data_IF_484212540687
#
_entry.id   IF_484212540687
#
_cell.length_a   1.000
_cell.length_b   1.000
_cell.length_c   1.000
_cell.angle_alpha   90.00
_cell.angle_beta   90.00
_cell.angle_gamma   90.00
#
_symmetry.space_group_name_H-M   'P 1'
#
loop_
_entity.id
_entity.type
_entity.pdbx_description
1 polymer ?
#
# COMPACT_ATOMS: atom_id res chain seq x y z
N UNK A 1 2.28 -22.83 -9.02
CA UNK A 1 3.38 -22.89 -8.65
C UNK A 1 4.17 -21.88 -9.47
N UNK A 2 4.47 -21.79 -10.80
CA UNK A 2 5.37 -20.59 -11.46
C UNK A 2 4.87 -19.31 -10.28
N UNK A 3 3.96 -18.79 -10.58
CA UNK A 3 4.07 -17.25 -9.70
C UNK A 3 4.31 -17.97 -8.09
N UNK A 4 4.26 -18.48 -7.32
CA UNK A 4 4.43 -18.85 -6.32
C UNK A 4 6.45 -18.33 -6.28
N UNK A 5 7.13 -19.32 -7.55
CA UNK A 5 7.96 -19.18 -7.76
C UNK A 5 8.71 -17.80 -7.84
N UNK A 6 8.01 -17.41 -8.86
CA UNK A 6 8.71 -15.89 -9.38
C UNK A 6 8.75 -15.33 -8.00
N UNK A 7 8.00 -15.01 -7.12
CA UNK A 7 7.68 -14.22 -5.71
C UNK A 7 8.54 -14.65 -5.23
N UNK A 8 8.93 -15.77 -5.11
CA UNK A 8 10.36 -16.16 -4.12
C UNK A 8 11.51 -15.86 -4.47
N UNK A 9 11.48 -16.16 -5.68
CA UNK A 9 13.40 -16.44 -6.43
C UNK A 9 13.56 -14.80 -6.82
N UNK A 10 12.53 -13.91 -7.46
CA UNK A 10 12.83 -12.67 -8.11
C UNK A 10 12.41 -11.80 -7.40
N UNK A 11 11.39 -11.51 -6.47
CA UNK A 11 10.86 -10.55 -5.23
C UNK A 11 11.46 -10.90 -4.43
N UNK A 12 12.18 -11.87 -3.85
CA UNK A 12 12.44 -12.74 -2.14
C UNK A 12 11.63 -12.41 -1.24
N UNK A 13 10.31 -12.84 -1.91
CA UNK A 13 8.91 -12.82 -0.92
C UNK A 13 8.68 -14.10 -0.15
N UNK A 14 7.96 -13.90 0.93
CA UNK A 14 8.06 -15.22 1.63
C UNK A 14 6.53 -15.69 1.45
N UNK A 15 5.81 -16.35 0.56
CA UNK A 15 4.64 -17.29 0.69
C UNK A 15 4.53 -18.37 1.21
N UNK A 16 3.20 -18.26 2.40
CA UNK A 16 2.88 -19.21 2.83
C UNK A 16 2.44 -20.34 2.09
N UNK A 17 3.26 -21.22 2.27
CA UNK A 17 2.75 -22.96 1.12
C UNK A 17 1.08 -23.15 1.32
N UNK A 18 0.72 -22.54 2.38
CA UNK A 18 -0.83 -23.11 2.50
C UNK A 18 -2.08 -21.34 1.16
N UNK A 19 -1.14 -20.68 0.97
CA UNK A 19 -1.92 -20.03 0.08
C UNK A 19 -1.89 -20.68 -1.85
N UNK A 20 -2.94 -20.60 -1.95
CA UNK A 20 -3.23 -21.41 -3.33
C UNK A 20 -2.80 -20.54 -4.91
N UNK A 21 -2.73 -21.44 -5.55
CA UNK A 21 -2.09 -20.83 -6.71
C UNK A 21 -2.39 -19.73 -7.53
N UNK A 22 -4.40 -19.44 -7.43
CA UNK A 22 -4.77 -18.65 -7.86
C UNK A 22 -4.41 -17.22 -6.82
N UNK A 23 -4.71 -17.12 -5.29
CA UNK A 23 -3.98 -16.20 -4.51
C UNK A 23 -2.66 -15.91 -4.67
N UNK A 24 -1.79 -16.34 -5.61
CA UNK A 24 -0.20 -16.50 -5.82
C UNK A 24 -0.36 -15.56 -6.94
N UNK A 25 -1.08 -15.97 -8.29
CA UNK A 25 -1.43 -15.21 -9.15
C UNK A 25 -1.89 -13.85 -9.29
N UNK A 26 -2.66 -13.44 -8.15
CA UNK A 26 -3.45 -12.44 -7.92
C UNK A 26 -2.01 -11.80 -6.55
N UNK A 27 -1.44 -12.13 -6.71
CA UNK A 27 -0.20 -11.07 -5.79
C UNK A 27 0.84 -10.87 -6.20
N UNK A 28 1.14 -11.25 -7.80
CA UNK A 28 2.07 -11.54 -8.62
C UNK A 28 1.29 -10.61 -9.67
N UNK A 29 -0.17 -10.32 -9.42
CA UNK A 29 -0.34 -9.38 -10.59
C UNK A 29 -0.33 -7.94 -10.24
N UNK A 30 -0.89 -7.85 -8.94
CA UNK A 30 -0.28 -6.36 -7.88
C UNK A 30 0.68 -5.84 -8.31
N UNK A 31 2.15 -7.27 -7.78
CA UNK A 31 3.44 -6.66 -8.37
C UNK A 31 3.75 -5.76 -9.10
N UNK A 32 3.28 -6.73 -9.95
CA UNK A 32 3.40 -6.16 -11.77
C UNK A 32 2.92 -4.73 -11.89
N UNK A 33 1.53 -4.65 -11.14
CA UNK A 33 1.04 -3.36 -11.05
C UNK A 33 1.85 -1.86 -10.62
N UNK A 34 2.55 -2.38 -9.49
CA UNK A 34 3.15 -1.74 -8.64
C UNK A 34 4.41 -1.66 -9.53
N UNK A 35 5.13 -2.53 -9.99
CA UNK A 35 6.56 -1.68 -11.13
C UNK A 35 6.10 -1.52 -11.72
N UNK A 36 5.19 -1.61 -12.69
CA UNK A 36 4.88 -0.66 -14.45
C UNK A 36 4.54 0.73 -13.80
N UNK A 37 3.96 0.99 -12.40
CA UNK A 37 3.70 2.72 -12.52
C UNK A 37 4.67 2.99 -11.71
N UNK A 38 5.29 2.26 -10.55
CA UNK A 38 6.86 2.78 -10.48
C UNK A 38 8.16 3.17 -11.64
N UNK A 39 8.26 2.05 -12.67
CA UNK A 39 8.69 2.48 -14.32
C UNK A 39 8.43 3.35 -14.65
N UNK A 40 7.30 3.18 -14.82
CA UNK A 40 6.65 3.51 -16.05
C UNK A 40 6.69 3.11 -17.71
N UNK A 41 7.09 1.98 -17.84
CA UNK A 41 7.40 1.56 -18.78
C UNK A 41 9.16 1.50 -18.97
N UNK A 42 9.65 2.10 -18.61
CA UNK A 42 11.36 2.24 -18.52
C UNK A 42 11.81 0.95 -18.62
N UNK A 43 12.77 0.73 -19.35
CA UNK A 43 13.51 -0.80 -19.12
C UNK A 43 13.77 -0.88 -17.73
N UNK A 44 13.54 -2.02 -16.97
CA UNK A 44 13.58 -2.31 -15.47
C UNK A 44 14.61 -2.22 -15.51
N UNK A 45 15.62 -1.89 -14.61
CA UNK A 45 17.04 -1.85 -14.49
C UNK A 45 17.15 -3.34 -13.56
N UNK A 46 17.58 -3.96 -13.03
CA UNK A 46 18.05 -5.15 -12.14
C UNK A 46 17.50 -4.28 -10.98
N UNK A 47 17.27 -3.46 -10.29
CA UNK A 47 16.89 -2.30 -9.32
C UNK A 47 15.45 -2.63 -9.16
N UNK A 48 14.10 -2.59 -10.09
CA UNK A 48 13.10 -2.93 -9.74
C UNK A 48 13.10 -4.49 -8.31
N UNK A 49 13.83 -5.34 -8.84
CA UNK A 49 14.32 -6.36 -7.75
C UNK A 49 14.87 -5.81 -6.69
N UNK A 50 15.73 -4.96 -5.93
CA UNK A 50 16.36 -4.63 -5.35
C UNK A 50 15.48 -4.12 -4.24
N UNK A 51 14.17 -2.99 -4.43
CA UNK A 51 13.65 -1.99 -3.65
C UNK A 51 12.44 -3.42 -2.88
N UNK A 52 12.12 -4.17 -3.56
CA UNK A 52 10.84 -5.30 -3.12
C UNK A 52 11.84 -6.32 -2.15
N UNK A 53 12.66 -6.80 -2.81
CA UNK A 53 13.68 -7.49 -2.27
C UNK A 53 14.17 -6.86 -0.64
N UNK A 54 14.41 -5.90 -0.87
CA UNK A 54 15.35 -4.96 0.18
C UNK A 54 13.60 -5.05 1.61
N UNK A 55 12.82 -5.13 1.36
CA UNK A 55 11.25 -4.99 1.87
C UNK A 55 11.07 -6.21 2.82
N UNK A 56 11.06 -7.20 1.77
CA UNK A 56 10.96 -8.00 2.07
C UNK A 56 9.53 -8.79 2.94
N UNK A 57 8.31 -9.09 1.84
CA UNK A 57 6.73 -9.27 1.97
C UNK A 57 6.87 -10.64 1.93
N UNK A 58 6.01 -11.02 3.32
CA UNK A 58 6.00 -11.68 3.88
C UNK A 58 4.21 -12.40 3.31
N UNK A 59 3.47 -13.37 2.93
CA UNK A 59 2.24 -13.07 2.42
C UNK A 59 1.88 -14.47 3.33
N UNK A 60 0.46 -14.57 3.78
CA UNK A 60 -0.10 -15.19 4.95
C UNK A 60 -1.11 -15.14 4.64
N UNK A 61 -1.83 -16.75 4.76
CA UNK A 61 -3.45 -16.95 5.19
C UNK A 61 -3.93 -16.39 6.44
N UNK A 62 -4.97 -15.32 5.95
CA UNK A 62 -5.64 -15.01 7.45
C UNK A 62 -5.97 -16.03 8.33
N UNK A 63 -5.87 -15.66 9.85
CA UNK A 63 -6.60 -16.67 11.32
C UNK A 63 -8.10 -17.21 10.70
N UNK A 64 -8.51 -18.15 11.03
CA UNK A 64 -10.22 -18.58 10.66
C UNK A 64 -11.20 -17.48 11.03
N UNK A 65 -10.76 -16.29 11.91
CA UNK A 65 -11.91 -15.80 12.59
C UNK A 65 -12.15 -14.55 11.62
N UNK A 66 -11.22 -14.44 10.82
CA UNK A 66 -11.08 -13.07 9.39
C UNK A 66 -11.78 -13.39 8.63
N UNK A 67 -11.78 -14.96 8.40
CA UNK A 67 -12.34 -15.53 7.11
C UNK A 67 -14.11 -14.58 7.15
N UNK A 68 -14.69 -14.83 7.75
CA UNK A 68 -15.85 -14.23 7.77
C UNK A 68 -16.48 -13.10 7.45
N UNK A 69 -15.23 -11.96 8.13
CA UNK A 69 -15.16 -10.98 7.58
C UNK A 69 -14.40 -10.66 6.56
N UNK A 70 -13.72 -11.25 5.30
CA UNK A 70 -13.14 -11.13 4.22
C UNK A 70 -11.95 -10.26 5.07
N UNK A 71 -11.21 -9.99 6.01
CA UNK A 71 -10.90 -9.04 6.63
C UNK A 71 -9.24 -9.50 6.06
N UNK A 72 -8.09 -8.18 5.31
CA UNK A 72 -7.41 -8.53 5.22
C UNK A 72 -6.48 -7.66 5.93
N UNK A 73 -5.46 -7.68 6.20
CA UNK A 73 -4.47 -6.56 7.21
C UNK A 73 -2.96 -6.76 6.82
N UNK A 74 -1.92 -5.78 7.51
CA UNK A 74 -0.65 -5.66 7.61
C UNK A 74 -0.12 -6.02 8.79
N UNK A 75 0.57 -6.37 9.33
CA UNK A 75 1.58 -6.58 10.22
C UNK A 75 2.82 -6.86 10.24
N UNK A 76 3.55 -5.50 10.21
CA UNK A 76 5.21 -5.15 9.81
C UNK A 76 5.14 -5.33 8.65
N UNK A 77 6.03 -5.83 7.69
CA UNK A 77 6.00 -6.83 6.69
C UNK A 77 5.16 -7.80 6.34
N UNK A 78 4.32 -8.55 7.01
CA UNK A 78 3.50 -9.28 6.81
C UNK A 78 1.85 -9.06 6.28
N UNK A 79 1.33 -9.55 5.22
CA UNK A 79 0.42 -9.35 5.00
C UNK A 79 -0.69 -10.70 5.10
N UNK A 80 -1.72 -10.54 5.61
CA UNK A 80 -2.59 -11.34 5.77
C UNK A 80 -4.18 -11.45 4.71
N UNK A 81 -4.14 -12.44 4.13
CA UNK A 81 -5.00 -12.89 3.36
C UNK A 81 -6.28 -13.41 3.24
N UNK A 82 -7.43 -13.51 3.19
CA UNK A 82 -8.64 -13.91 2.42
C UNK A 82 -8.14 -14.77 1.24
N UNK A 83 -8.57 -15.85 0.65
CA UNK A 83 -7.00 -15.66 -1.06
C UNK A 83 -8.73 -15.67 -1.40
N UNK A 84 -9.66 -15.96 -1.12
CA UNK A 84 -11.25 -16.38 -2.17
C UNK A 84 -11.29 -14.95 -2.24
N UNK A 85 -11.32 -14.02 -1.35
CA UNK A 85 -11.45 -12.65 -1.21
C UNK A 85 -10.42 -11.57 -1.85
N UNK A 86 -8.90 -12.17 -1.70
CA UNK A 86 -8.07 -11.25 -2.51
C UNK A 86 -8.32 -10.74 -4.09
N UNK A 87 -8.25 -9.55 -4.09
CA UNK A 87 -8.21 -9.15 -5.56
C UNK A 87 -6.89 -8.04 -5.94
N UNK A 88 -6.73 -8.11 -7.17
CA UNK A 88 -5.57 -7.37 -7.32
C UNK A 88 -5.56 -5.73 -6.38
N UNK A 89 -6.40 -5.10 -6.59
CA UNK A 89 -6.61 -4.11 -6.03
C UNK A 89 -6.61 -3.98 -4.17
N UNK A 90 -7.14 -5.11 -3.88
CA UNK A 90 -6.75 -5.32 -2.26
C UNK A 90 -5.14 -5.55 -2.09
N UNK A 91 -4.51 -6.37 -2.90
CA UNK A 91 -3.51 -6.95 -2.74
C UNK A 91 -2.66 -5.19 -2.90
N UNK A 92 -2.72 -4.50 -3.46
CA UNK A 92 -2.04 -3.20 -3.73
C UNK A 92 -1.96 -2.35 -2.92
N UNK A 93 -3.37 -2.49 -2.75
CA UNK A 93 -3.29 -1.65 -0.92
C UNK A 93 -2.81 -2.20 -0.59
N UNK A 94 -2.92 -3.56 0.52
CA UNK A 94 -2.13 -4.00 1.36
C UNK A 94 -0.52 -3.85 1.25
N UNK A 95 -0.15 -4.06 0.03
CA UNK A 95 1.43 -3.77 -0.22
C UNK A 95 1.58 -1.61 0.15
N UNK A 96 0.76 -0.99 0.06
CA UNK A 96 1.25 0.07 0.55
C UNK A 96 0.94 0.26 1.94
N UNK A 97 0.43 -0.36 2.84
CA UNK A 97 0.26 -0.89 4.29
C UNK A 97 1.71 -1.61 4.60
N UNK A 98 2.45 -2.13 3.82
CA UNK A 98 3.80 -2.57 4.15
C UNK A 98 4.85 -1.32 3.70
N UNK A 99 4.76 -0.61 2.48
CA UNK A 99 5.88 0.17 2.61
C UNK A 99 5.48 1.46 3.64
N UNK A 100 4.39 1.46 3.85
CA UNK A 100 4.13 2.95 5.17
C UNK A 100 5.11 2.12 6.60
N UNK A 101 4.67 0.79 6.68
CA UNK A 101 5.25 0.22 7.56
C UNK A 101 7.24 0.68 7.73
N UNK A 102 7.36 -0.19 6.70
CA UNK A 102 8.90 -0.40 6.01
C UNK A 102 9.84 1.03 6.36
N UNK A 103 9.51 2.03 5.42
CA UNK A 103 9.70 3.25 5.19
C UNK A 103 9.71 4.39 6.33
N UNK A 104 8.84 4.07 7.28
CA UNK A 104 8.34 4.84 8.46
C UNK A 104 9.64 4.83 9.29
N UNK A 105 9.34 5.30 10.41
CA UNK A 105 10.02 5.89 11.60
C UNK A 105 9.86 4.55 13.06
N UNK A 106 8.80 4.08 12.69
CA UNK A 106 8.17 2.87 13.45
C UNK A 106 7.71 1.72 12.86
N UNK A 107 7.97 0.34 13.26
CA UNK A 107 8.43 -0.38 12.45
C UNK A 107 6.95 -1.10 12.29
N UNK A 108 5.67 -0.40 12.85
CA UNK A 108 4.09 -0.30 12.51
C UNK A 108 3.52 1.11 12.34
N UNK A 109 4.33 1.86 11.64
CA UNK A 109 3.82 3.36 11.23
C UNK A 109 2.84 3.04 10.69
N UNK A 110 1.82 2.39 10.25
CA UNK A 110 0.26 2.54 10.40
C UNK A 110 -0.41 2.54 11.04
N UNK A 111 0.14 2.20 12.41
CA UNK A 111 -0.68 2.28 13.43
C UNK A 111 -0.55 3.54 14.59
N UNK A 112 0.84 3.67 14.66
CA UNK A 112 1.56 4.63 15.60
C UNK A 112 2.37 6.31 14.68
N UNK A 113 2.08 5.92 13.54
CA UNK A 113 2.62 7.42 12.55
C UNK A 113 4.28 7.43 12.29
N UNK A 114 4.56 8.31 11.35
CA UNK A 114 5.73 8.80 10.86
C UNK A 114 6.54 7.93 9.88
N UNK A 115 5.38 7.38 9.26
CA UNK A 115 5.45 6.55 7.54
C UNK A 115 4.91 7.67 6.73
N UNK A 116 5.22 7.52 5.31
CA UNK A 116 4.70 8.19 4.22
C UNK A 116 3.34 8.49 3.92
N UNK A 117 2.68 7.52 4.95
CA UNK A 117 0.66 8.02 5.63
C UNK A 117 0.86 9.05 6.10
N UNK A 118 1.68 9.46 6.87
CA UNK A 118 1.86 10.99 7.75
C UNK A 118 2.68 12.13 6.98
N UNK A 119 3.41 11.74 6.11
CA UNK A 119 4.57 12.61 4.90
C UNK A 119 2.88 12.93 4.02
N UNK A 120 2.34 12.13 3.37
CA UNK A 120 1.22 12.60 2.25
C UNK A 120 0.27 13.62 2.78
N UNK A 121 -0.34 13.05 4.49
CA UNK A 121 -0.99 13.63 4.99
C UNK A 121 -1.36 15.41 5.24
N UNK A 122 0.00 15.31 5.37
CA UNK A 122 1.26 16.66 5.55
C UNK A 122 1.32 17.29 4.61
N UNK A 123 1.37 16.90 3.68
CA UNK A 123 1.31 17.32 2.11
C UNK A 123 -0.05 17.85 1.54
N UNK A 124 -0.86 17.51 2.14
CA UNK A 124 -1.99 17.73 1.62
C UNK A 124 -2.75 19.00 2.83
N UNK A 125 -1.96 19.30 3.58
CA UNK A 125 -2.42 20.13 4.84
C UNK A 125 -2.92 19.62 6.16
N UNK A 126 -3.16 18.42 6.25
CA UNK A 126 -3.31 18.18 7.31
C UNK A 126 -2.28 17.62 8.36
N UNK A 127 -3.03 17.42 9.96
CA UNK A 127 -1.84 17.29 10.87
C UNK A 127 -2.21 15.81 11.24
N UNK A 128 -1.30 14.92 10.80
CA UNK A 128 -1.33 13.15 11.26
C UNK A 128 -1.70 12.88 12.65
N UNK A 129 -0.75 14.03 13.75
CA UNK A 129 -1.15 13.48 15.06
C UNK A 129 -1.91 13.27 15.57
N UNK A 130 -3.20 14.45 14.76
CA UNK A 130 -4.22 14.58 15.62
C UNK A 130 -5.15 13.08 15.03
N UNK A 131 -4.61 11.91 14.53
CA UNK A 131 -5.56 10.67 14.51
C UNK A 131 -4.94 9.50 14.91
N UNK A 132 -5.70 9.01 16.10
CA UNK A 132 -4.76 7.63 16.51
C UNK A 132 -5.85 6.58 16.91
N UNK A 133 -5.79 5.40 16.65
CA UNK A 133 -4.57 5.02 15.76
C UNK A 133 -4.81 5.56 14.18
N UNK A 134 -3.82 5.60 13.50
CA UNK A 134 -3.38 5.76 11.81
C UNK A 134 -4.53 5.30 11.06
N UNK A 135 -4.40 4.02 11.00
CA UNK A 135 -5.63 3.13 10.66
C UNK A 135 -6.95 3.04 10.57
N UNK A 136 -7.37 3.34 11.98
CA UNK A 136 -8.87 4.24 12.39
C UNK A 136 -8.90 5.05 13.07
N UNK A 137 -8.94 6.29 12.77
CA UNK A 137 -9.01 6.87 13.57
C UNK A 137 -10.22 7.70 13.17
N UNK A 138 -11.57 7.42 14.44
CA UNK A 138 -12.75 8.35 14.49
C UNK A 138 -12.49 9.70 14.33
N UNK A 139 -13.50 9.72 13.12
CA UNK A 139 -13.62 11.69 13.12
C UNK A 139 -12.60 12.02 12.11
N UNK A 140 -12.00 11.18 11.32
CA UNK A 140 -10.93 11.43 10.33
C UNK A 140 -11.84 12.52 9.33
N UNK A 141 -12.80 11.69 8.33
CA UNK A 141 -13.49 12.50 7.33
C UNK A 141 -13.95 13.88 7.80
N UNK A 142 -14.32 13.79 8.72
CA UNK A 142 -15.20 15.30 9.32
C UNK A 142 -13.67 16.26 9.88
N UNK A 143 -12.88 15.76 10.22
CA UNK A 143 -11.62 16.55 10.82
C UNK A 143 -11.00 17.18 9.19
N UNK A 144 -10.85 16.49 7.79
CA UNK A 144 -10.38 16.67 6.62
C UNK A 144 -11.15 17.95 6.42
N UNK A 145 -12.55 17.52 6.32
CA UNK A 145 -13.51 18.20 5.80
C UNK A 145 -13.10 19.83 6.72
N UNK A 146 -13.58 20.02 7.97
CA UNK A 146 -13.31 21.05 8.59
C UNK A 146 -11.81 21.83 8.22
N UNK A 147 -11.21 20.96 8.03
CA UNK A 147 -9.70 21.77 7.21
C UNK A 147 -9.63 22.17 6.18
N UNK A 148 -10.78 21.61 4.76
CA UNK A 148 -10.83 22.50 3.47
C UNK A 148 -10.06 21.80 3.21
N UNK A 149 -9.44 20.78 3.20
CA UNK A 149 -8.27 20.11 2.68
C UNK A 149 -8.90 18.94 1.62
N UNK A 150 -8.04 18.41 0.75
CA UNK A 150 -8.52 17.59 0.04
C UNK A 150 -8.82 16.00 0.17
N UNK A 151 -9.95 15.83 -0.31
CA UNK A 151 -9.81 14.08 0.42
C UNK A 151 -9.55 13.19 -0.09
N UNK A 152 -9.52 11.83 -0.24
CA UNK A 152 -9.76 10.65 -0.87
C UNK A 152 -10.92 10.82 -1.90
N UNK A 153 -11.20 10.20 -2.87
CA UNK A 153 -12.28 9.99 -3.67
C UNK A 153 -12.96 8.95 -3.51
N UNK A 154 -12.52 8.00 -3.05
CA UNK A 154 -13.41 7.04 -2.36
C UNK A 154 -13.75 6.97 -1.02
N UNK A 155 -15.03 6.25 -0.51
CA UNK A 155 -15.24 6.48 0.94
C UNK A 155 -14.49 5.64 2.03
N UNK A 156 -14.04 4.46 1.32
CA UNK A 156 -12.88 3.55 2.09
C UNK A 156 -11.79 4.38 2.87
N UNK A 157 -10.83 4.72 1.64
CA UNK A 157 -9.85 5.74 2.16
C UNK A 157 -10.06 7.36 2.64
N UNK A 158 -11.25 7.84 3.06
CA UNK A 158 -11.31 9.15 3.30
C UNK A 158 -12.27 9.02 4.91
N UNK A 159 -12.62 7.83 5.27
CA UNK A 159 -13.32 7.45 6.57
C UNK A 159 -12.69 6.93 7.63
N UNK A 160 -11.59 6.06 7.07
CA UNK A 160 -10.81 5.17 8.41
C UNK A 160 -9.98 5.86 8.97
N UNK A 161 -9.19 6.45 8.43
CA UNK A 161 -7.69 7.11 8.91
C UNK A 161 -6.34 7.44 7.95
N UNK A 162 -5.32 8.13 8.26
CA UNK A 162 -4.52 8.20 7.57
C UNK A 162 -3.51 7.18 6.72
N UNK A 163 -3.29 5.88 7.40
CA UNK A 163 -2.67 5.11 6.76
C UNK A 163 -3.96 4.33 5.51
N UNK A 164 -4.84 4.41 6.05
CA UNK A 164 -6.16 3.87 5.14
C UNK A 164 -6.34 4.91 3.94
N UNK A 165 -6.38 6.19 4.13
CA UNK A 165 -5.99 7.02 2.95
C UNK A 165 -4.64 7.14 2.23
N UNK A 166 -4.07 6.62 2.44
CA UNK A 166 -2.95 6.30 2.14
C UNK A 166 -2.12 5.29 0.99
N UNK A 167 -2.76 4.20 1.87
CA UNK A 167 -2.89 2.88 1.04
C UNK A 167 -4.14 2.72 -0.23
N UNK A 168 -4.83 3.40 0.44
CA UNK A 168 -6.42 3.63 -1.02
C UNK A 168 -5.89 4.68 -1.89
N UNK A 169 -5.04 5.54 -1.64
CA UNK A 169 -4.26 6.75 -2.97
C UNK A 169 -3.12 5.63 -3.15
N UNK A 170 -2.79 4.97 -2.93
CA UNK A 170 -1.59 4.13 -3.61
C UNK A 170 -2.46 3.40 -4.41
N UNK A 171 -3.31 2.69 -3.87
CA UNK A 171 -4.27 1.54 -4.99
C UNK A 171 -4.17 2.29 -5.72
N UNK A 172 -5.27 3.59 -5.69
CA UNK A 172 -5.69 4.28 -6.43
C UNK A 172 -4.28 4.79 -7.80
N UNK A 173 -3.25 5.24 -7.40
CA UNK A 173 -2.36 5.65 -8.60
C UNK A 173 -1.89 4.46 -9.33
N UNK A 174 -1.58 3.59 -8.75
CA UNK A 174 -1.57 2.30 -9.41
C UNK A 174 -2.66 1.71 -10.47
N UNK A 175 -3.53 1.48 -9.74
CA UNK A 175 -4.81 0.88 -10.51
C UNK A 175 -5.44 1.64 -11.38
N UNK A 176 -5.84 3.12 -11.13
CA UNK A 176 -6.57 3.68 -11.53
C UNK A 176 -5.76 5.65 -11.63
N UNK A 177 -4.94 5.87 -12.32
CA UNK A 177 -4.27 6.91 -11.79
C UNK A 177 -4.84 8.07 -12.61
N UNK A 178 -5.90 8.18 -13.61
CA UNK A 178 -6.52 8.70 -14.39
C UNK A 178 -7.67 9.52 -13.14
N UNK A 179 -8.29 8.60 -12.19
CA UNK A 179 -9.06 8.94 -11.49
C UNK A 179 -8.90 9.78 -10.06
N UNK A 180 -7.60 9.51 -10.02
CA UNK A 180 -6.96 9.92 -8.62
C UNK A 180 -6.59 11.16 -9.06
N UNK A 181 -5.77 11.24 -10.35
CA UNK A 181 -5.60 13.04 -10.58
C UNK A 181 -6.81 13.62 -10.93
N UNK A 182 -7.93 13.48 -11.68
CA UNK A 182 -8.81 14.45 -12.12
C UNK A 182 -9.80 14.47 -10.48
N UNK A 183 -9.97 13.89 -9.33
CA UNK A 183 -10.45 13.66 -8.49
C UNK A 183 -9.78 14.35 -7.30
N UNK A 184 -8.55 13.90 -6.58
CA UNK A 184 -7.43 14.14 -5.62
C UNK A 184 -6.25 14.86 -6.46
N UNK A 185 -5.76 15.35 -7.15
CA UNK A 185 -4.90 16.10 -7.66
C UNK A 185 -3.63 15.99 -6.93
N UNK A 186 -3.91 16.96 -5.69
CA UNK A 186 -2.54 17.19 -5.03
C UNK A 186 -1.63 15.56 -4.00
N UNK A 187 -2.74 14.59 -4.13
CA UNK A 187 -2.47 12.98 -3.66
C UNK A 187 -1.43 12.50 -5.10
N UNK A 188 -2.35 12.74 -6.00
CA UNK A 188 -1.48 11.97 -7.39
C UNK A 188 -0.14 12.81 -7.71
N UNK A 189 0.17 14.11 -7.41
CA UNK A 189 1.34 14.75 -7.20
C UNK A 189 2.33 14.14 -6.53
N UNK A 190 1.65 14.18 -4.78
CA UNK A 190 2.45 13.82 -3.86
C UNK A 190 3.00 12.48 -4.14
N UNK A 191 2.14 11.22 -5.13
CA UNK A 191 2.62 9.87 -5.08
C UNK A 191 3.81 10.13 -6.55
N UNK A 192 3.53 10.87 -7.62
CA UNK A 192 4.92 10.84 -8.51
C UNK A 192 5.78 11.59 -8.06
N UNK A 193 6.15 12.62 -6.97
CA UNK A 193 7.18 12.78 -6.35
C UNK A 193 7.68 11.76 -5.49
N UNK A 194 7.16 11.45 -4.76
CA UNK A 194 7.42 10.33 -3.48
C UNK A 194 8.20 9.28 -4.72
N UNK A 195 7.35 8.76 -6.05
CA UNK A 195 7.78 7.76 -6.48
C UNK A 195 9.29 8.01 -7.10
N UNK A 196 9.57 8.93 -7.61
CA UNK A 196 10.67 9.57 -7.57
C UNK A 196 12.04 9.63 -7.31
N UNK A 197 11.61 10.25 -5.83
CA UNK A 197 12.55 9.98 -4.14
C UNK A 197 12.75 8.67 -3.91
N UNK A 198 11.66 7.65 -4.30
CA UNK A 198 11.83 5.76 -3.94
C UNK A 198 12.51 5.64 -5.03
N UNK A 199 12.49 5.57 -6.12
CA UNK A 199 13.82 5.33 -7.07
C UNK A 199 15.02 5.70 -6.73
N UNK A 200 15.30 7.40 -6.70
CA UNK A 200 16.35 7.77 -6.04
C UNK A 200 17.38 6.67 -4.84
N UNK A 201 16.35 6.49 -4.33
CA UNK A 201 16.91 5.62 -2.76
C UNK A 201 17.39 4.03 -3.11
N UNK A 202 16.27 3.43 -4.25
CA UNK A 202 16.86 2.09 -4.32
C UNK A 202 17.80 1.96 -5.68
N UNK A 203 18.29 3.05 -6.10
CA UNK A 203 19.19 2.90 -7.29
C UNK A 203 20.46 3.32 -7.57
N UNK A 204 21.00 3.49 -5.92
CA UNK A 204 22.61 3.58 -5.72
C UNK A 204 22.88 2.08 -5.38
#
# INVERSE_FOLDING_TARGET
>A
MKSRQILSDEAEWTIDARLSDATCDTILQALKAVENWLFQGRIQPRTSSQLFKTIGIYWKPSPPFWWKTRYHHVEFSTTFVVGEALCCDTAVHEIAHVLDNFLGMHPLSTIFGGGPADLMCRSIGAEPECFFPRFRAPGFEKRMTALCVEQNPTLYGRSLGPAEDFAESFRLVVTNPDYLHSSAPCRYDWFENWRLTLLDQFEK
#
